data_IF_049805445286
#
_entry.id   IF_049805445286
#
_cell.length_a   1.000
_cell.length_b   1.000
_cell.length_c   1.000
_cell.angle_alpha   90.00
_cell.angle_beta   90.00
_cell.angle_gamma   90.00
#
_symmetry.space_group_name_H-M   'P 1'
#
loop_
_entity.id
_entity.type
_entity.pdbx_description
1 polymer ?
#
# COMPACT_ATOMS: atom_id res chain seq x y z
N UNK A 1 -7.63 20.94 -4.67
CA UNK A 1 -7.38 19.16 -4.81
C UNK A 1 -8.68 18.93 -5.68
N UNK A 2 -7.96 18.21 -6.58
CA UNK A 2 -8.37 17.66 -7.83
C UNK A 2 -9.07 16.25 -7.72
N UNK A 3 -9.41 15.42 -7.21
CA UNK A 3 -9.67 13.37 -7.37
C UNK A 3 -10.45 13.20 -8.36
N UNK A 4 -9.54 12.67 -9.35
CA UNK A 4 -10.12 11.74 -10.18
C UNK A 4 -10.19 10.02 -10.31
N UNK A 5 -11.67 9.99 -10.17
CA UNK A 5 -12.39 8.52 -9.72
C UNK A 5 -12.53 7.89 -11.56
N UNK A 6 -12.35 7.05 -11.78
CA UNK A 6 -12.83 6.54 -13.31
C UNK A 6 -13.74 5.15 -12.48
N UNK A 7 -15.06 5.41 -13.19
CA UNK A 7 -15.57 4.12 -12.34
C UNK A 7 -15.86 3.33 -13.89
N UNK A 8 -15.37 1.90 -14.00
CA UNK A 8 -15.58 1.25 -14.95
C UNK A 8 -15.40 -0.51 -14.57
N UNK A 9 -16.69 -0.77 -13.72
CA UNK A 9 -16.63 -2.55 -13.75
C UNK A 9 -15.26 -3.20 -13.00
N UNK A 10 -14.39 -2.74 -12.70
CA UNK A 10 -13.46 -3.68 -12.01
C UNK A 10 -13.37 -2.75 -10.46
N UNK A 11 -13.21 -3.48 -9.27
CA UNK A 11 -12.71 -2.85 -8.14
C UNK A 11 -11.69 -1.92 -7.54
N UNK A 12 -11.81 -0.76 -8.27
CA UNK A 12 -10.24 0.21 -8.45
C UNK A 12 -10.41 1.16 -7.39
N UNK A 13 -10.25 0.31 -5.86
CA UNK A 13 -9.70 1.67 -4.58
C UNK A 13 -8.66 2.00 -4.71
N UNK A 14 -8.79 3.02 -5.55
CA UNK A 14 -7.34 3.73 -5.50
C UNK A 14 -7.64 5.03 -5.97
N UNK A 15 -6.62 6.13 -5.31
CA UNK A 15 -6.91 7.73 -5.85
C UNK A 15 -5.36 8.14 -6.33
N UNK A 16 -5.22 9.63 -7.12
CA UNK A 16 -3.80 9.91 -7.13
C UNK A 16 -4.23 11.36 -6.12
N UNK A 17 -2.83 11.82 -5.92
CA UNK A 17 -2.81 13.12 -5.51
C UNK A 17 -1.73 13.84 -6.16
N UNK A 18 -2.03 14.44 -6.70
CA UNK A 18 -1.02 15.64 -7.12
C UNK A 18 -0.99 16.45 -6.25
N UNK A 19 0.04 16.61 -6.07
CA UNK A 19 0.84 17.99 -4.85
C UNK A 19 0.70 19.25 -5.96
N UNK A 20 0.35 20.34 -5.78
CA UNK A 20 0.15 21.37 -6.14
C UNK A 20 1.97 22.16 -5.72
N UNK A 21 2.45 21.63 -5.48
CA UNK A 21 4.43 21.66 -5.56
C UNK A 21 4.99 20.54 -5.30
N UNK A 22 6.42 20.10 -6.44
CA UNK A 22 6.66 18.95 -6.86
C UNK A 22 7.42 18.85 -5.07
N UNK A 23 7.54 17.57 -5.08
CA UNK A 23 8.05 17.32 -2.95
C UNK A 23 9.70 17.22 -3.54
N UNK A 24 10.54 18.23 -2.74
CA UNK A 24 11.69 18.11 -2.84
C UNK A 24 12.56 16.63 -2.11
N UNK A 25 12.94 15.70 -3.27
CA UNK A 25 13.55 14.38 -2.40
C UNK A 25 14.62 14.89 -2.15
N UNK A 26 14.83 13.88 -0.85
CA UNK A 26 16.59 13.76 -0.30
C UNK A 26 16.11 12.27 0.93
N UNK A 27 16.86 12.37 1.67
CA UNK A 27 17.20 11.13 2.40
C UNK A 27 16.26 10.57 2.92
N UNK A 28 15.49 11.37 3.54
CA UNK A 28 14.16 10.82 4.12
C UNK A 28 12.65 10.67 3.06
N UNK A 29 12.97 11.38 2.20
CA UNK A 29 11.56 11.10 1.02
C UNK A 29 12.21 11.38 -0.31
N UNK A 30 11.99 9.63 -0.61
CA UNK A 30 12.05 9.13 -1.80
C UNK A 30 10.95 8.49 -2.35
N UNK A 31 10.90 8.60 -3.75
CA UNK A 31 10.00 7.23 -4.42
C UNK A 31 10.07 6.59 -4.80
N UNK A 32 8.82 5.26 -4.36
CA UNK A 32 8.90 3.80 -4.92
C UNK A 32 8.46 3.76 -6.08
N UNK A 33 9.31 3.08 -6.77
CA UNK A 33 8.67 2.34 -8.62
C UNK A 33 7.61 1.88 -8.82
N UNK A 34 6.46 1.91 -9.12
CA UNK A 34 5.38 1.39 -9.79
C UNK A 34 5.76 -0.45 -10.24
N UNK A 35 5.28 -1.49 -9.48
CA UNK A 35 5.52 -2.92 -10.34
C UNK A 35 5.06 -2.83 -11.06
N UNK A 36 5.93 -3.12 -12.56
CA UNK A 36 5.72 -3.36 -13.82
C UNK A 36 4.98 -4.90 -13.92
N UNK A 37 4.45 -6.17 -13.00
CA UNK A 37 4.34 -7.20 -13.30
C UNK A 37 3.46 -7.52 -11.86
N UNK A 38 2.89 -7.83 -11.43
CA UNK A 38 2.51 -8.69 -10.32
C UNK A 38 3.44 -10.17 -10.19
N UNK A 39 3.99 -9.64 -8.45
CA UNK A 39 4.61 -9.94 -8.16
C UNK A 39 4.58 -11.42 -8.13
N UNK A 40 5.31 -12.76 -7.64
CA UNK A 40 5.22 -13.96 -7.80
C UNK A 40 4.68 -15.06 -6.99
N UNK A 41 4.02 -15.52 -6.77
CA UNK A 41 3.70 -16.41 -5.31
C UNK A 41 4.79 -16.50 -4.59
N UNK A 42 4.60 -16.38 -3.32
CA UNK A 42 5.74 -16.57 -2.12
C UNK A 42 6.75 -15.35 -1.87
N UNK A 43 6.75 -14.36 -3.38
CA UNK A 43 7.21 -13.09 -2.93
C UNK A 43 6.79 -12.29 -1.20
N UNK A 44 8.37 -12.03 -0.77
CA UNK A 44 8.02 -11.41 0.47
C UNK A 44 7.92 -9.78 0.13
N UNK A 45 6.24 -9.19 0.80
CA UNK A 45 5.99 -8.52 0.68
C UNK A 45 6.20 -7.34 2.46
N UNK A 46 6.05 -6.05 2.25
CA UNK A 46 6.42 -5.34 3.73
C UNK A 46 4.89 -4.19 3.34
N UNK A 47 4.15 -4.37 4.23
CA UNK A 47 2.92 -3.27 4.11
C UNK A 47 3.45 -2.37 5.43
N UNK A 48 3.21 -0.92 5.23
CA UNK A 48 3.23 -0.30 6.73
C UNK A 48 1.96 0.79 6.64
N UNK A 49 1.58 1.31 8.08
CA UNK A 49 0.77 2.25 8.15
C UNK A 49 0.68 2.53 9.48
N UNK A 50 -0.15 2.95 9.85
CA UNK A 50 -0.93 4.30 11.58
C UNK A 50 -1.95 3.23 11.40
N UNK A 51 -2.27 2.89 11.21
CA UNK A 51 -3.80 2.06 12.02
C UNK A 51 -3.96 1.05 12.63
N UNK A 52 -4.70 0.72 13.09
CA UNK A 52 -5.23 0.04 15.06
C UNK A 52 -4.24 -0.97 14.66
N UNK A 53 -3.71 -1.21 15.78
CA UNK A 53 -2.78 -2.35 16.17
C UNK A 53 -3.81 -3.42 16.73
N UNK A 54 -3.77 -5.16 16.48
CA UNK A 54 -4.38 -6.00 17.10
C UNK A 54 -4.31 -5.97 18.49
N UNK A 55 -3.61 -5.55 19.49
CA UNK A 55 -3.45 -5.35 20.89
C UNK A 55 -4.50 -3.96 21.05
N UNK A 56 -5.01 -3.65 22.21
CA UNK A 56 -5.87 -2.53 22.16
C UNK A 56 -4.95 -1.73 23.28
N UNK A 57 -3.44 -1.71 23.07
CA UNK A 57 -2.13 -0.73 23.29
C UNK A 57 -2.29 0.40 22.81
N UNK A 58 -1.87 1.41 23.27
CA UNK A 58 -1.53 2.79 23.13
C UNK A 58 -0.17 2.86 22.27
N UNK A 59 -0.38 3.41 20.55
CA UNK A 59 0.42 3.19 20.03
C UNK A 59 1.85 4.01 20.18
N UNK A 60 2.56 3.14 20.98
CA UNK A 60 3.89 3.70 21.54
C UNK A 60 4.63 3.38 20.21
N UNK A 61 5.06 4.45 19.53
CA UNK A 61 6.29 4.72 18.38
C UNK A 61 6.76 3.29 17.65
N UNK A 62 7.54 2.69 18.58
CA UNK A 62 8.53 1.78 18.59
C UNK A 62 8.12 0.39 17.87
N UNK A 63 7.25 0.16 17.77
CA UNK A 63 6.67 -1.01 17.26
C UNK A 63 6.40 -1.34 15.70
N UNK A 64 7.16 -1.14 14.81
CA UNK A 64 7.36 -2.07 13.43
C UNK A 64 7.29 -3.22 13.96
N UNK A 65 6.20 -4.09 13.78
CA UNK A 65 5.69 -5.50 14.12
C UNK A 65 6.70 -6.71 13.32
N UNK A 66 7.75 -6.94 13.27
CA UNK A 66 8.21 -7.69 12.95
C UNK A 66 7.88 -8.94 12.84
N UNK A 67 6.52 -9.40 12.91
CA UNK A 67 5.35 -10.92 13.03
C UNK A 67 4.89 -10.62 12.24
N UNK A 68 4.88 -12.69 11.43
CA UNK A 68 4.18 -12.06 9.98
C UNK A 68 2.48 -12.56 10.00
N UNK A 69 1.64 -11.77 11.49
CA UNK A 69 0.69 -11.96 12.36
C UNK A 69 -0.18 -11.21 12.17
N UNK A 70 -0.34 -10.02 11.29
CA UNK A 70 -0.96 -9.07 11.97
C UNK A 70 -1.09 -8.17 10.20
N UNK A 71 -2.77 -8.38 9.61
CA UNK A 71 -2.86 -8.23 8.75
C UNK A 71 -3.21 -6.25 8.71
N UNK A 72 -2.81 -5.39 7.32
CA UNK A 72 -3.38 -3.78 7.60
C UNK A 72 -4.77 -3.86 8.26
N UNK A 73 -5.11 -2.77 8.83
CA UNK A 73 -6.09 -2.42 9.66
C UNK A 73 -6.89 -1.26 8.99
N UNK A 74 -7.90 -0.70 10.02
CA UNK A 74 -8.61 0.27 9.63
C UNK A 74 -7.62 1.53 9.85
N UNK A 75 -7.22 2.28 9.48
CA UNK A 75 -6.13 3.64 9.34
C UNK A 75 -5.31 3.09 8.12
N UNK A 76 -5.02 2.19 7.57
CA UNK A 76 -4.16 1.78 7.05
C UNK A 76 -4.81 2.00 5.67
N UNK A 77 -5.69 1.84 4.91
CA UNK A 77 -6.35 2.71 3.92
C UNK A 77 -5.13 3.43 2.89
N UNK A 78 -5.12 2.61 1.72
CA UNK A 78 -3.90 3.63 0.92
C UNK A 78 -2.72 3.53 0.92
N UNK A 79 -2.63 2.92 2.21
CA UNK A 79 -0.78 2.77 2.64
C UNK A 79 -0.32 1.78 1.29
N UNK A 80 0.67 1.54 1.43
CA UNK A 80 1.96 0.49 0.38
C UNK A 80 1.75 -0.65 0.95
N UNK A 81 1.99 -1.28 -0.06
CA UNK A 81 2.37 -2.51 -0.21
C UNK A 81 3.29 -2.44 -0.77
N UNK A 82 4.72 -2.97 -0.42
CA UNK A 82 5.62 -2.85 -1.48
C UNK A 82 6.46 -4.14 -1.39
N UNK A 83 6.80 -4.88 -2.48
CA UNK A 83 7.34 -6.23 -2.67
C UNK A 83 9.29 -6.20 -3.18
N UNK A 84 9.44 -7.17 -2.84
CA UNK A 84 10.80 -7.44 -3.34
C UNK A 84 12.17 -7.25 -2.10
N UNK A 85 13.39 -7.14 -2.77
CA UNK A 85 14.60 -7.22 -1.56
C UNK A 85 15.64 -6.04 -2.04
N UNK A 86 16.21 -5.23 -1.25
CA UNK A 86 17.70 -4.41 -1.47
C UNK A 86 16.76 -3.45 -2.07
N UNK A 87 17.49 -3.56 -3.51
CA UNK A 87 16.87 -2.65 -4.43
C UNK A 87 15.90 -2.62 -5.67
N UNK A 88 15.65 -3.87 -5.57
CA UNK A 88 14.70 -4.36 -6.43
C UNK A 88 13.08 -5.07 -6.21
N UNK A 89 12.92 -2.93 -5.03
CA UNK A 89 11.92 -3.09 -4.38
C UNK A 89 10.83 -1.95 -5.28
N UNK A 90 9.44 -2.48 -5.63
CA UNK A 90 8.67 -1.93 -6.40
C UNK A 90 7.06 -1.70 -5.04
N UNK A 91 6.14 -1.11 -6.03
CA UNK A 91 4.60 -0.78 -5.12
C UNK A 91 3.80 -1.76 -5.78
N UNK A 92 3.66 -2.97 -5.15
CA UNK A 92 2.46 -3.54 -5.80
C UNK A 92 1.15 -3.72 -5.42
N UNK A 93 0.86 -3.13 -4.68
CA UNK A 93 -0.65 -2.58 -4.17
C UNK A 93 -0.69 -1.30 -3.28
N UNK A 94 -2.16 -0.96 -2.63
CA UNK A 94 -2.34 0.13 -2.26
C UNK A 94 -3.56 -0.81 -0.85
N UNK A 95 -2.93 -0.85 0.30
CA UNK A 95 -4.46 -1.44 1.18
C UNK A 95 -5.71 -0.74 0.99
N UNK A 96 -6.40 -1.97 0.35
CA UNK A 96 -8.29 -1.57 0.46
C UNK A 96 -8.84 -1.58 1.85
N UNK A 97 -8.63 -2.92 2.28
CA UNK A 97 -9.00 -3.70 3.07
C UNK A 97 -8.66 -4.42 3.91
N UNK A 98 -8.69 -4.23 5.42
CA UNK A 98 -8.28 -5.48 6.43
C UNK A 98 -9.15 -6.38 6.80
N UNK A 99 -8.73 -7.41 7.80
CA UNK A 99 -9.67 -8.32 7.96
C UNK A 99 -10.55 -8.48 9.46
N UNK A 100 -11.21 -8.22 9.75
CA UNK A 100 -12.04 -8.55 11.31
C UNK A 100 -12.46 -9.40 11.61
N UNK A 101 -11.97 -9.85 13.25
CA UNK A 101 -11.19 -9.99 13.79
C UNK A 101 -9.68 -10.12 13.46
N UNK A 102 -8.41 -9.45 13.43
CA UNK A 102 -7.33 -9.53 13.31
C UNK A 102 -7.45 -10.65 12.58
N UNK A 103 -7.11 -10.75 10.73
CA UNK A 103 -7.04 -11.86 10.17
C UNK A 103 -7.03 -12.99 10.07
N UNK A 104 -7.43 -13.56 11.23
CA UNK A 104 -7.21 -14.76 11.50
C UNK A 104 -7.25 -15.95 10.71
N UNK A 105 -8.21 -15.64 9.54
CA UNK A 105 -8.79 -16.65 8.56
C UNK A 105 -8.96 -16.18 7.17
N UNK A 106 -8.75 -14.71 6.85
CA UNK A 106 -9.00 -13.79 5.85
C UNK A 106 -7.91 -12.81 5.41
N UNK A 107 -7.31 -13.10 4.41
CA UNK A 107 -5.94 -12.51 4.03
C UNK A 107 -6.60 -10.89 3.63
N UNK A 108 -5.47 -9.45 4.17
CA UNK A 108 -6.22 -8.05 3.77
C UNK A 108 -5.92 -7.94 1.97
N UNK A 109 -7.13 -7.18 1.55
CA UNK A 109 -7.12 -6.70 0.60
C UNK A 109 -6.39 -6.26 -0.55
N UNK A 110 -5.83 -5.48 -1.71
CA UNK A 110 -4.77 -4.99 -1.86
C UNK A 110 -5.57 -4.32 -3.20
N UNK A 111 -5.50 -3.35 -3.57
CA UNK A 111 -5.60 -3.07 -4.82
C UNK A 111 -4.27 -3.38 -5.68
N UNK A 112 -4.44 -3.68 -6.69
CA UNK A 112 -3.20 -4.08 -7.71
C UNK A 112 -2.81 -3.06 -8.61
N UNK A 113 -1.54 -2.59 -8.42
CA UNK A 113 -0.57 -1.51 -9.00
C UNK A 113 -0.46 -2.17 -10.34
N UNK A 114 0.22 -3.22 -10.54
CA UNK A 114 0.59 -3.74 -11.50
C UNK A 114 -0.53 -3.80 -12.89
N UNK A 115 -1.74 -4.05 -12.13
CA UNK A 115 -2.89 -4.07 -13.46
C UNK A 115 -3.33 -2.41 -13.67
N UNK A 116 -3.13 -1.76 -12.78
CA UNK A 116 -3.35 0.38 -12.89
C UNK A 116 -2.23 0.69 -13.52
N UNK A 117 -1.08 -0.09 -13.65
CA UNK A 117 0.21 0.97 -14.10
C UNK A 117 0.20 1.51 -15.32
N UNK A 118 -0.42 1.17 -16.14
CA UNK A 118 -1.10 2.08 -17.48
C UNK A 118 -1.69 3.27 -17.36
N UNK A 119 -2.36 2.86 -16.32
CA UNK A 119 -3.77 4.14 -16.05
C UNK A 119 -2.81 5.19 -15.12
N UNK A 120 -1.83 4.58 -14.46
CA UNK A 120 -0.89 5.38 -13.55
C UNK A 120 0.08 6.53 -14.00
N UNK A 121 0.58 5.58 -15.37
CA UNK A 121 2.01 6.36 -15.62
C UNK A 121 1.56 6.70 -17.67
N UNK A 122 0.69 6.56 -17.94
CA UNK A 122 -0.16 7.19 -19.31
C UNK A 122 -0.99 8.84 -18.64
N UNK A 123 -0.85 9.17 -17.30
CA UNK A 123 -1.49 10.45 -17.13
C UNK A 123 -0.70 11.37 -16.75
N UNK A 124 -0.20 11.83 -17.89
CA UNK A 124 0.97 12.85 -18.05
C UNK A 124 0.27 14.63 -18.36
#
# INVERSE_FOLDING_TARGET
FSSYLHSDTVTTDVCILHLTEPLQLNNFFRTIPACRAEPSVGTICTATGWGDTCKNEPSNDTKAQHDHSFPPRNGDSGGPLVCGSGSFRCLAGAVSFGGEPCAIEKPAGFANVAWLYNFFMEDK
#
